data_IF_187867247284
#
_entry.id   IF_187867247284
#
_cell.length_a   1.000
_cell.length_b   1.000
_cell.length_c   1.000
_cell.angle_alpha   90.00
_cell.angle_beta   90.00
_cell.angle_gamma   90.00
#
_symmetry.space_group_name_H-M   'P 1'
#
loop_
_entity.id
_entity.type
_entity.pdbx_description
1 polymer ?
#
# COMPACT_ATOMS: atom_id res chain seq x y z
N UNK A 1 10.39 15.51 -4.32
CA UNK A 1 9.61 14.86 -3.86
C UNK A 1 8.37 15.85 -3.70
N UNK A 2 6.85 15.36 -3.58
CA UNK A 2 5.74 15.98 -2.95
C UNK A 2 5.96 16.46 -1.75
N UNK A 3 5.73 17.48 -1.38
CA UNK A 3 6.31 17.42 0.20
C UNK A 3 5.51 16.60 1.29
N UNK A 4 6.64 16.08 1.64
CA UNK A 4 6.23 15.64 2.85
C UNK A 4 6.38 16.69 4.11
N UNK A 5 5.30 17.32 4.88
CA UNK A 5 5.50 18.13 5.38
C UNK A 5 6.14 17.04 6.99
N UNK A 6 6.76 17.89 7.17
CA UNK A 6 7.63 17.15 7.88
C UNK A 6 6.97 17.46 9.76
N UNK A 7 5.78 18.49 9.61
CA UNK A 7 5.94 18.81 11.18
C UNK A 7 4.54 17.39 11.24
N UNK A 8 4.20 16.54 9.59
CA UNK A 8 3.25 15.50 10.08
C UNK A 8 4.03 13.87 10.20
N UNK A 9 5.30 14.01 10.45
CA UNK A 9 5.61 13.01 9.81
C UNK A 9 5.47 11.79 10.88
N UNK A 10 5.14 12.62 12.67
CA UNK A 10 4.49 11.28 13.24
C UNK A 10 2.88 10.85 13.02
N UNK A 11 2.17 11.79 12.45
CA UNK A 11 0.92 11.39 12.37
C UNK A 11 0.86 10.46 11.15
N UNK A 12 2.03 10.30 9.80
CA UNK A 12 2.05 10.18 8.42
C UNK A 12 2.89 7.93 9.49
N UNK A 13 3.42 8.20 10.01
CA UNK A 13 4.31 6.84 10.90
C UNK A 13 2.98 5.90 11.53
N UNK A 14 2.07 6.70 12.31
CA UNK A 14 0.60 5.97 12.81
C UNK A 14 -0.07 5.33 11.60
N UNK A 15 -0.89 6.52 10.39
CA UNK A 15 -1.36 5.97 9.02
C UNK A 15 -0.61 4.70 8.80
N UNK A 16 0.52 4.59 8.15
CA UNK A 16 1.02 3.46 7.81
C UNK A 16 1.07 2.08 8.91
N UNK A 17 1.57 2.28 10.04
CA UNK A 17 1.25 1.59 11.19
C UNK A 17 -0.22 1.01 11.20
N UNK A 18 -1.57 1.64 11.17
CA UNK A 18 -2.62 1.21 11.21
C UNK A 18 -2.45 0.77 9.93
N UNK A 19 -2.45 1.05 8.61
CA UNK A 19 -2.40 0.37 7.28
C UNK A 19 -1.82 -1.32 7.41
N UNK A 20 -0.77 -1.33 8.04
CA UNK A 20 -0.25 -2.48 8.10
C UNK A 20 -0.89 -3.48 9.11
N UNK A 21 -1.18 -3.25 10.06
CA UNK A 21 -1.85 -3.67 11.35
C UNK A 21 -3.44 -4.01 11.31
N UNK A 22 -4.00 -3.22 10.11
CA UNK A 22 -5.32 -2.85 9.84
C UNK A 22 -6.48 -2.51 11.40
N UNK A 23 -5.51 -1.74 11.87
CA UNK A 23 -5.84 -1.10 12.74
C UNK A 23 -6.24 0.83 13.08
N UNK A 24 -7.56 0.79 12.80
CA UNK A 24 -7.74 2.30 12.37
C UNK A 24 -8.71 3.04 13.81
N UNK A 25 -8.80 2.44 14.85
CA UNK A 25 -9.27 3.13 16.08
C UNK A 25 -8.42 3.88 17.03
N UNK A 26 -8.92 5.49 16.76
CA UNK A 26 -8.89 6.50 17.62
C UNK A 26 -7.67 7.67 16.34
N UNK A 27 -8.22 7.26 15.37
CA UNK A 27 -7.52 8.50 14.38
C UNK A 27 -8.81 9.52 14.53
N UNK A 28 -8.65 10.40 14.57
CA UNK A 28 -9.14 11.78 13.98
C UNK A 28 -9.71 11.89 12.56
N UNK A 29 -10.99 11.78 12.68
CA UNK A 29 -11.76 11.72 10.95
C UNK A 29 -11.62 13.09 10.61
N UNK A 30 -11.25 13.75 11.17
CA UNK A 30 -11.15 15.59 10.36
C UNK A 30 -9.13 15.55 9.90
N UNK A 31 -8.11 15.08 10.28
CA UNK A 31 -7.26 14.88 10.64
C UNK A 31 -6.96 14.25 9.37
N UNK A 32 -7.85 12.91 8.89
CA UNK A 32 -7.50 11.67 8.24
C UNK A 32 -8.39 12.34 6.59
N UNK A 33 -9.08 13.00 6.39
CA UNK A 33 -10.05 14.01 5.97
C UNK A 33 -9.16 15.18 5.25
N UNK A 34 -8.36 15.79 6.40
CA UNK A 34 -7.20 16.45 6.22
C UNK A 34 -6.22 16.18 5.23
N UNK A 35 -5.76 15.45 5.73
CA UNK A 35 -4.49 14.98 4.71
C UNK A 35 -4.80 14.57 3.36
N UNK A 36 -5.99 13.55 3.45
CA UNK A 36 -6.19 13.29 1.90
C UNK A 36 -6.27 14.49 1.28
N UNK A 37 -7.20 15.59 1.86
CA UNK A 37 -6.94 16.63 0.86
C UNK A 37 -5.84 17.52 0.26
N UNK A 38 -4.90 17.58 1.52
CA UNK A 38 -3.81 17.93 1.04
C UNK A 38 -3.01 16.39 0.09
N UNK A 39 -3.01 15.65 0.10
CA UNK A 39 -2.66 14.94 -0.84
C UNK A 39 -3.31 14.62 -2.43
N UNK A 40 -4.79 15.27 -2.41
CA UNK A 40 -5.43 15.54 -3.47
C UNK A 40 -4.81 16.81 -4.27
N UNK A 41 -4.69 17.67 -3.73
CA UNK A 41 -4.33 19.12 -4.34
C UNK A 41 -2.99 19.12 -4.60
N UNK A 42 -2.07 18.34 -3.94
CA UNK A 42 -0.86 18.13 -3.77
C UNK A 42 0.02 17.62 -4.91
N UNK A 43 -0.11 15.90 -4.62
CA UNK A 43 0.73 14.68 -5.43
C UNK A 43 0.66 14.81 -6.81
N UNK A 44 1.58 14.65 -7.02
CA UNK A 44 1.46 14.26 -8.63
C UNK A 44 0.50 13.62 -9.37
N UNK A 45 -0.43 13.74 -10.53
CA UNK A 45 -1.47 13.12 -10.95
C UNK A 45 -1.44 11.80 -11.32
N UNK A 46 -0.10 11.29 -11.59
CA UNK A 46 0.10 9.81 -11.73
C UNK A 46 0.25 9.17 -9.93
N UNK A 47 0.81 9.73 -9.32
CA UNK A 47 0.74 8.92 -7.98
C UNK A 47 -0.56 8.82 -7.27
N UNK A 48 -1.09 10.14 -7.89
CA UNK A 48 -2.93 10.23 -7.05
C UNK A 48 -3.48 9.11 -7.78
N UNK A 49 -3.46 8.59 -8.80
CA UNK A 49 -3.92 7.94 -9.42
C UNK A 49 -3.81 6.50 -9.25
N UNK A 50 -2.39 6.35 -9.47
CA UNK A 50 -2.14 4.98 -8.95
C UNK A 50 -1.96 4.51 -7.40
N UNK A 51 -2.22 5.04 -6.77
CA UNK A 51 -2.34 5.01 -4.95
C UNK A 51 -4.29 4.69 -5.09
N UNK A 52 -5.18 5.67 -5.67
CA UNK A 52 -6.37 5.82 -5.53
C UNK A 52 -7.44 4.48 -6.13
N UNK A 53 -6.17 4.03 -7.27
CA UNK A 53 -6.79 2.71 -8.18
C UNK A 53 -6.09 1.43 -7.28
N UNK A 54 -4.82 1.41 -6.77
CA UNK A 54 -4.96 0.27 -5.82
C UNK A 54 -5.75 0.20 -4.75
N UNK A 55 -5.78 1.04 -3.85
CA UNK A 55 -7.27 1.51 -2.60
C UNK A 55 -8.50 0.45 -3.14
N UNK A 56 -8.94 0.71 -4.66
CA UNK A 56 -10.37 0.63 -5.10
C UNK A 56 -9.70 -0.94 -5.31
N UNK A 57 -9.19 -1.52 -5.87
CA UNK A 57 -8.83 -3.08 -6.02
C UNK A 57 -8.83 -3.76 -4.85
N UNK A 58 -8.41 -3.06 -4.17
CA UNK A 58 -8.41 -3.71 -2.10
C UNK A 58 -9.76 -3.29 -2.04
N UNK A 59 -10.62 -2.79 -2.38
CA UNK A 59 -11.75 -2.35 -1.79
C UNK A 59 -12.74 -3.38 -1.89
N UNK A 60 -13.86 -3.93 -0.94
CA UNK A 60 -14.75 -4.93 -1.17
C UNK A 60 -15.70 -3.65 -2.29
N UNK A 61 -16.49 -5.00 -3.19
CA UNK A 61 -17.41 -3.97 -4.40
C UNK A 61 -18.96 -3.45 -3.53
N UNK A 62 -18.93 -4.17 -2.25
CA UNK A 62 -20.31 -3.08 -1.63
C UNK A 62 -19.63 -1.82 -1.08
N UNK A 63 -18.48 -1.41 -0.82
CA UNK A 63 -17.84 -0.48 -0.38
C UNK A 63 -17.95 0.60 -1.81
N UNK A 64 -17.43 -0.16 -2.77
CA UNK A 64 -17.55 1.01 -4.37
C UNK A 64 -18.73 1.23 -4.59
N UNK A 65 -19.47 0.33 -4.48
CA UNK A 65 -21.31 0.69 -4.77
C UNK A 65 -21.56 1.70 -3.85
N UNK A 66 -21.90 1.17 -2.93
CA UNK A 66 -21.85 2.69 -1.63
C UNK A 66 -21.39 3.79 -2.03
N UNK A 67 -20.09 4.01 -2.33
CA UNK A 67 -18.99 5.22 -2.84
C UNK A 67 -19.82 5.54 -3.77
N UNK A 68 -19.94 4.73 -5.08
CA UNK A 68 -20.57 5.03 -6.26
C UNK A 68 -21.86 5.80 -6.41
N UNK A 69 -22.94 5.52 -5.13
CA UNK A 69 -24.09 5.66 -5.18
C UNK A 69 -23.91 7.42 -4.20
N UNK A 70 -23.23 7.37 -3.29
CA UNK A 70 -22.67 8.83 -2.67
C UNK A 70 -22.08 10.11 -3.72
N UNK A 71 -21.59 9.45 -4.71
CA UNK A 71 -20.84 10.43 -5.79
C UNK A 71 -21.80 11.04 -6.45
N UNK A 72 -21.93 12.49 -7.22
CA UNK A 72 -22.54 13.04 -8.03
C UNK A 72 -22.15 12.17 -9.51
N UNK A 73 -23.25 11.76 -10.49
CA UNK A 73 -23.45 11.20 -11.77
C UNK A 73 -22.16 11.89 -12.51
N UNK A 74 -21.66 13.06 -12.78
CA UNK A 74 -20.98 13.74 -13.94
C UNK A 74 -19.71 13.43 -13.44
N UNK A 75 -19.29 12.59 -12.43
CA UNK A 75 -17.67 11.88 -11.97
C UNK A 75 -18.02 10.76 -12.64
N UNK A 76 -18.72 10.32 -13.08
CA UNK A 76 -18.76 8.93 -13.93
C UNK A 76 -17.81 7.87 -13.68
N UNK A 77 -18.30 7.11 -12.40
CA UNK A 77 -17.93 6.33 -11.43
C UNK A 77 -18.85 5.28 -11.74
N UNK A 78 -17.89 4.26 -11.97
CA UNK A 78 -18.48 2.47 -12.07
C UNK A 78 -17.47 1.87 -11.15
N UNK A 79 -18.57 1.30 -10.05
CA UNK A 79 -18.12 0.64 -8.90
C UNK A 79 -17.40 -1.16 -9.19
N UNK A 80 -17.26 -0.78 -10.52
CA UNK A 80 -16.63 -2.30 -11.39
C UNK A 80 -15.74 -1.67 -11.67
N UNK A 81 -14.92 -0.76 -11.57
CA UNK A 81 -13.93 -0.28 -12.27
C UNK A 81 -13.11 0.73 -11.99
N UNK A 82 -12.20 0.17 -11.19
CA UNK A 82 -11.16 1.16 -9.87
C UNK A 82 -10.66 2.02 -10.71
N UNK A 83 -9.96 2.61 -11.34
CA UNK A 83 -9.28 3.49 -12.85
C UNK A 83 -10.38 3.93 -12.51
N UNK A 84 -12.27 3.97 -13.18
CA UNK A 84 -12.46 5.05 -13.65
C UNK A 84 -13.22 5.75 -11.92
N UNK A 85 -12.81 4.76 -11.21
CA UNK A 85 -13.08 5.27 -9.86
C UNK A 85 -12.35 6.03 -9.05
N UNK A 86 -11.06 6.12 -9.29
CA UNK A 86 -9.87 7.19 -9.28
C UNK A 86 -9.85 7.91 -9.75
N UNK A 87 -9.97 8.24 -11.28
CA UNK A 87 -10.61 9.39 -11.72
C UNK A 87 -11.62 10.01 -11.50
N UNK A 88 -12.51 9.83 -11.32
CA UNK A 88 -13.54 10.51 -10.46
C UNK A 88 -13.57 10.86 -9.20
N UNK A 89 -12.80 10.43 -8.34
CA UNK A 89 -12.06 11.16 -6.40
C UNK A 89 -11.37 11.69 -7.00
N UNK A 90 -10.14 11.49 -7.64
CA UNK A 90 -9.57 12.57 -8.09
C UNK A 90 -9.93 13.93 -8.68
N UNK A 91 -11.03 13.87 -9.59
CA UNK A 91 -11.63 15.31 -10.22
C UNK A 91 -12.69 15.57 -8.99
N UNK A 92 -13.57 14.99 -8.31
CA UNK A 92 -14.22 15.34 -7.16
C UNK A 92 -13.17 16.35 -6.11
N UNK A 93 -11.76 15.47 -5.57
CA UNK A 93 -11.26 16.26 -4.13
C UNK A 93 -10.36 17.72 -5.35
N UNK A 94 -10.66 17.71 -6.27
CA UNK A 94 -10.28 19.10 -6.61
C UNK A 94 -11.20 20.10 -6.85
N UNK A 95 -12.31 19.76 -8.07
CA UNK A 95 -13.31 20.31 -7.83
C UNK A 95 -14.54 20.48 -6.82
N UNK A 96 -14.43 19.90 -6.17
CA UNK A 96 -15.37 19.88 -4.75
C UNK A 96 -14.73 19.38 -3.55
N UNK A 97 -13.99 19.65 -3.10
CA UNK A 97 -13.12 19.46 -1.66
C UNK A 97 -13.96 18.95 -0.67
N UNK A 98 -15.13 20.19 -0.36
CA UNK A 98 -16.09 20.04 0.81
C UNK A 98 -16.83 18.71 0.14
N UNK A 99 -17.08 18.41 -0.94
CA UNK A 99 -18.11 17.23 -1.08
C UNK A 99 -17.49 16.25 -1.11
N UNK A 100 -16.29 16.15 -0.91
CA UNK A 100 -15.51 14.52 -0.90
C UNK A 100 -15.70 14.56 0.62
N UNK A 101 -15.15 16.02 1.58
CA UNK A 101 -15.68 15.59 3.03
C UNK A 101 -16.68 14.82 3.29
N UNK A 102 -18.16 15.21 2.50
CA UNK A 102 -19.32 14.95 3.18
C UNK A 102 -19.50 13.24 2.52
N UNK A 103 -18.96 12.92 1.48
CA UNK A 103 -18.60 11.62 0.77
C UNK A 103 -18.24 10.56 1.49
N UNK A 104 -16.88 10.71 2.68
CA UNK A 104 -16.42 9.96 3.51
C UNK A 104 -16.74 10.43 4.78
N UNK A 105 -17.42 11.40 5.25
CA UNK A 105 -18.12 11.38 6.79
C UNK A 105 -19.19 10.38 6.53
N UNK A 106 -19.04 9.86 5.75
CA UNK A 106 -20.11 8.31 5.76
C UNK A 106 -19.66 7.20 6.95
N UNK A 107 -20.06 6.67 7.68
CA UNK A 107 -19.35 5.66 8.58
C UNK A 107 -18.12 4.41 7.98
N UNK A 108 -18.75 4.10 7.04
CA UNK A 108 -18.42 2.87 6.33
C UNK A 108 -17.30 3.24 5.41
N UNK A 109 -17.54 4.86 4.79
CA UNK A 109 -16.85 5.33 3.72
C UNK A 109 -15.52 5.88 4.59
N UNK A 110 -15.65 5.98 5.51
CA UNK A 110 -14.68 6.62 6.94
C UNK A 110 -13.31 5.94 7.01
N UNK A 111 -14.01 4.87 6.98
CA UNK A 111 -13.05 3.56 7.30
C UNK A 111 -12.25 3.56 5.92
N UNK A 112 -12.80 3.64 4.96
CA UNK A 112 -11.88 3.40 3.26
C UNK A 112 -11.16 4.91 3.20
N UNK A 113 -11.58 6.01 4.07
CA UNK A 113 -10.94 7.49 4.21
C UNK A 113 -9.42 7.14 4.60
N UNK A 114 -9.30 6.18 6.04
CA UNK A 114 -8.18 6.45 7.07
C UNK A 114 -7.56 4.74 6.00
N UNK A 115 -8.27 3.80 5.66
CA UNK A 115 -7.38 3.02 4.63
C UNK A 115 -6.49 3.59 3.40
N UNK A 116 -7.15 4.50 2.81
CA UNK A 116 -6.72 5.31 2.30
C UNK A 116 -4.89 6.61 2.24
N UNK A 117 -5.55 7.10 3.52
CA UNK A 117 -4.28 7.97 4.15
C UNK A 117 -3.05 7.09 4.44
N UNK A 118 -3.53 5.90 5.18
CA UNK A 118 -2.70 4.76 5.35
C UNK A 118 -1.85 4.28 4.26
N UNK A 119 -2.27 4.36 3.04
CA UNK A 119 -1.36 3.53 1.64
C UNK A 119 -0.42 5.13 1.37
N UNK A 120 -1.42 6.32 1.71
CA UNK A 120 -0.57 7.31 1.10
C UNK A 120 0.49 7.34 2.05
N UNK A 121 0.25 7.51 3.32
CA UNK A 121 1.12 7.81 3.95
C UNK A 121 2.19 6.32 3.85
N UNK A 122 2.14 5.41 3.77
CA UNK A 122 3.46 4.16 3.55
C UNK A 122 4.01 4.45 2.83
N UNK A 123 3.41 4.84 1.11
CA UNK A 123 4.13 5.46 -0.01
C UNK A 123 4.94 6.16 0.34
N UNK A 124 4.73 7.49 1.15
CA UNK A 124 5.50 8.57 1.62
C UNK A 124 6.89 8.26 1.88
N UNK A 125 6.46 6.90 2.96
CA UNK A 125 7.76 6.88 3.90
C UNK A 125 8.43 5.88 3.12
N UNK A 126 8.34 5.34 2.63
CA UNK A 126 8.71 4.13 1.69
C UNK A 126 9.82 5.12 0.41
N UNK A 127 9.08 6.09 -0.46
CA UNK A 127 9.46 6.32 -0.72
C UNK A 127 10.82 7.55 -0.26
N UNK A 128 10.44 8.12 1.08
CA UNK A 128 11.76 8.80 1.37
C UNK A 128 13.01 8.05 1.81
N UNK A 129 12.86 6.79 2.68
CA UNK A 129 13.39 6.26 2.82
C UNK A 129 14.71 5.51 1.45
N UNK A 130 13.93 5.03 0.52
CA UNK A 130 14.97 5.07 -0.56
C UNK A 130 15.61 6.64 -1.44
N UNK A 131 15.39 7.73 -0.94
CA UNK A 131 15.92 8.80 -1.20
C UNK A 131 17.09 8.72 -0.32
N UNK A 132 17.07 8.93 1.07
CA UNK A 132 17.86 9.00 2.39
C UNK A 132 18.95 7.64 1.61
N UNK A 133 18.98 6.49 1.15
CA UNK A 133 19.74 5.38 0.70
C UNK A 133 20.47 5.94 -0.46
N UNK A 134 20.07 6.82 -1.73
CA UNK A 134 20.57 6.74 -2.45
C UNK A 134 21.93 8.14 -2.17
N UNK A 135 21.18 9.24 -1.31
CA UNK A 135 22.37 10.09 -1.14
C UNK A 135 23.31 9.66 -0.35
N UNK A 136 23.38 8.30 0.68
CA UNK A 136 24.03 8.21 1.21
C UNK A 136 25.24 7.14 0.61
N UNK A 137 24.80 6.63 -0.47
CA UNK A 137 25.18 5.81 -1.48
C UNK A 137 26.50 6.45 -2.88
N UNK A 138 25.81 7.93 -2.82
CA UNK A 138 26.60 8.77 -3.91
C UNK A 138 27.97 9.75 -3.56
N UNK A 139 27.52 10.13 -1.74
CA UNK A 139 29.10 10.13 -0.98
C UNK A 139 30.23 9.28 -1.12
N UNK A 140 29.66 7.97 -0.88
CA UNK A 140 30.99 7.18 -0.99
C UNK A 140 31.37 6.53 -2.48
N UNK A 141 30.60 6.95 -3.80
CA UNK A 141 31.25 6.29 -4.69
C UNK A 141 31.81 7.76 -5.03
N UNK A 142 32.45 8.84 -4.76
CA UNK A 142 33.36 9.81 -5.07
C UNK A 142 34.20 9.98 -4.46
N UNK A 143 34.46 8.74 -3.00
CA UNK A 143 36.01 9.56 -2.60
C UNK A 143 35.81 7.99 -2.07
N UNK A 144 37.17 8.01 -2.97
CA UNK A 144 38.22 6.82 -3.08
C UNK A 144 38.90 7.11 -1.77
N UNK A 145 39.46 5.82 -1.50
CA UNK A 145 40.27 5.37 -0.34
C UNK A 145 40.31 6.24 1.06
N UNK A 146 39.40 5.16 1.85
CA UNK A 146 40.37 4.16 3.50
C UNK A 146 39.42 3.36 3.82
N UNK A 147 39.85 2.40 4.26
CA UNK A 147 39.14 1.57 5.39
C UNK A 147 39.03 2.11 6.26
N UNK A 148 38.08 1.98 7.28
CA UNK A 148 38.33 1.48 8.54
C UNK A 148 36.77 1.41 9.35
N UNK A 149 36.58 0.44 10.15
CA UNK A 149 35.80 -0.03 11.35
C UNK A 149 34.86 0.85 11.64
N UNK A 150 33.81 1.01 12.03
CA UNK A 150 33.07 1.93 12.59
C UNK A 150 31.10 1.89 12.70
N UNK A 151 30.85 1.63 14.28
CA UNK A 151 29.46 0.81 14.10
C UNK A 151 29.01 2.37 14.13
N UNK A 152 27.31 1.77 13.47
CA UNK A 152 26.17 2.82 13.14
C UNK A 152 25.62 2.70 14.65
N UNK A 153 25.66 4.03 15.24
CA UNK A 153 24.64 4.37 16.30
C UNK A 153 23.19 5.51 15.71
N UNK A 154 22.16 4.52 15.70
CA UNK A 154 21.05 5.12 15.55
C UNK A 154 20.36 6.31 16.15
N UNK A 155 19.71 7.50 16.18
CA UNK A 155 19.47 8.52 16.74
C UNK A 155 18.10 7.56 17.09
N UNK A 156 17.96 7.50 18.87
CA UNK A 156 16.22 6.95 18.96
C UNK A 156 15.27 7.17 18.79
N UNK A 157 14.24 6.53 18.50
CA UNK A 157 12.57 7.42 18.15
C UNK A 157 12.33 5.89 17.66
N UNK A 158 11.83 4.62 18.25
CA UNK A 158 10.74 3.51 17.92
C UNK A 158 10.78 2.70 16.74
N UNK A 159 11.60 2.84 16.09
CA UNK A 159 11.85 1.95 15.40
C UNK A 159 11.92 0.16 15.48
N UNK A 160 11.90 -0.40 17.20
CA UNK A 160 12.89 -1.05 17.07
C UNK A 160 11.86 -2.33 16.89
N UNK A 161 10.27 -2.10 17.00
CA UNK A 161 8.87 -3.00 17.27
C UNK A 161 8.45 -3.34 15.14
N UNK A 162 8.61 -2.44 14.53
CA UNK A 162 8.22 -2.24 12.91
C UNK A 162 9.25 -3.43 12.43
N UNK A 163 10.70 -2.56 12.65
CA UNK A 163 11.90 -3.67 12.59
C UNK A 163 12.08 -5.08 12.56
N UNK A 164 11.40 -5.95 13.64
CA UNK A 164 10.95 -7.20 14.10
C UNK A 164 9.76 -7.67 13.39
N UNK A 165 9.23 -7.16 13.17
CA UNK A 165 7.79 -7.44 12.41
C UNK A 165 8.08 -7.80 11.05
N UNK A 166 8.59 -6.59 10.37
CA UNK A 166 9.35 -6.88 9.00
C UNK A 166 10.04 -7.51 8.33
N UNK A 167 10.62 -8.54 9.82
CA UNK A 167 11.81 -9.38 9.10
C UNK A 167 10.81 -10.65 10.34
N UNK A 168 9.96 -10.99 10.45
CA UNK A 168 8.84 -12.08 10.96
C UNK A 168 8.46 -12.23 9.63
N UNK A 169 7.47 -10.76 8.78
CA UNK A 169 6.66 -11.26 7.83
C UNK A 169 7.63 -11.39 6.95
N UNK A 170 8.80 -11.05 6.16
CA UNK A 170 9.81 -12.17 5.71
C UNK A 170 10.20 -12.96 5.51
N UNK A 171 10.27 -13.53 6.63
CA UNK A 171 10.48 -15.22 6.94
C UNK A 171 9.43 -15.90 7.01
N UNK A 172 8.14 -15.34 7.13
CA UNK A 172 6.79 -15.82 6.54
C UNK A 172 6.57 -16.25 5.22
N UNK A 173 6.75 -15.03 4.78
CA UNK A 173 6.95 -14.92 2.73
C UNK A 173 7.95 -15.86 2.27
N UNK A 174 9.03 -16.28 2.59
CA UNK A 174 9.74 -17.25 2.28
C UNK A 174 9.56 -18.64 2.74
N UNK A 175 8.91 -18.50 3.67
CA UNK A 175 8.74 -20.10 4.08
C UNK A 175 7.30 -20.73 3.41
N UNK A 176 5.93 -19.78 2.87
CA UNK A 176 5.05 -19.70 1.93
C UNK A 176 5.97 -19.79 0.83
N UNK A 177 6.64 -19.04 0.24
CA UNK A 177 7.40 -19.19 -1.31
C UNK A 177 7.47 -20.81 -1.44
N UNK A 178 8.51 -21.06 -0.19
CA UNK A 178 8.82 -22.82 -0.05
C UNK A 178 7.79 -23.57 -0.46
N UNK A 179 7.12 -23.88 0.22
CA UNK A 179 6.03 -24.36 0.85
C UNK A 179 5.06 -24.69 -0.56
N UNK A 180 4.89 -23.69 -1.63
CA UNK A 180 4.07 -23.88 -2.47
C UNK A 180 5.19 -24.20 -3.72
N UNK A 181 6.09 -23.91 -3.57
CA UNK A 181 7.35 -24.50 -4.60
C UNK A 181 7.11 -26.16 -4.31
N UNK A 182 7.24 -26.49 -3.26
CA UNK A 182 7.14 -27.81 -2.51
C UNK A 182 6.06 -28.52 -3.08
N UNK A 183 4.51 -28.08 -2.97
CA UNK A 183 3.35 -28.36 -3.23
C UNK A 183 3.32 -28.51 -4.86
N UNK A 184 4.06 -27.34 -5.56
CA UNK A 184 3.94 -27.61 -7.29
C UNK A 184 4.94 -28.94 -7.63
N UNK A 185 5.66 -29.37 -7.26
CA UNK A 185 6.42 -30.44 -7.57
C UNK A 185 6.08 -31.31 -7.04
N UNK A 186 5.38 -32.00 -5.88
CA UNK A 186 4.36 -32.91 -5.27
C UNK A 186 3.23 -32.97 -6.26
N UNK A 187 2.14 -32.01 -7.21
CA UNK A 187 1.37 -32.30 -7.92
C UNK A 187 2.08 -32.52 -9.66
N UNK A 188 3.34 -31.54 -9.62
CA UNK A 188 3.78 -32.58 -11.14
C UNK A 188 3.95 -34.24 -10.79
N UNK A 189 4.70 -34.30 -9.99
CA UNK A 189 4.74 -35.99 -9.34
C UNK A 189 3.58 -36.74 -9.61
N UNK A 190 2.63 -36.21 -9.65
CA UNK A 190 1.27 -36.81 -8.89
C UNK A 190 0.80 -37.00 -10.42
N UNK A 191 0.86 -35.79 -11.05
CA UNK A 191 0.11 -36.07 -12.78
C UNK A 191 1.07 -36.90 -13.71
N UNK A 192 2.92 -36.87 -13.33
CA UNK A 192 3.57 -37.99 -14.07
C UNK A 192 3.61 -39.44 -13.62
N UNK A 193 2.84 -39.34 -12.28
CA UNK A 193 2.11 -40.77 -11.87
C UNK A 193 1.06 -41.30 -12.50
N UNK A 194 -0.03 -40.63 -12.92
CA UNK A 194 -1.02 -40.78 -13.39
C UNK A 194 -1.00 -41.20 -14.45
N UNK A 195 -0.02 -40.74 -15.00
CA UNK A 195 0.08 -41.01 -16.71
C UNK A 195 0.93 -42.41 -17.38
N UNK A 196 1.57 -42.66 -16.17
CA UNK A 196 2.56 -44.40 -15.99
C UNK A 196 1.84 -45.89 -16.11
N UNK A 197 0.33 -45.34 -15.54
CA UNK A 197 -0.32 -46.36 -15.20
C UNK A 197 -1.82 -47.24 -16.33
N UNK A 198 -1.88 -46.25 -17.58
CA UNK A 198 -2.62 -46.37 -18.95
C UNK A 198 -1.73 -47.37 -19.70
N UNK A 199 -0.62 -48.12 -19.22
CA UNK A 199 -0.09 -48.87 -20.78
C UNK A 199 0.29 -50.13 -20.28
N UNK A 200 -0.84 -50.73 -19.65
CA UNK A 200 -0.74 -52.60 -19.04
C UNK A 200 -2.24 -53.13 -19.72
N UNK A 201 -3.05 -53.04 -21.02
CA UNK A 201 -3.73 -54.15 -21.45
C UNK A 201 -3.53 -53.69 -22.88
N UNK A 202 -3.70 -54.71 -23.68
CA UNK A 202 -3.82 -55.99 -23.55
C UNK A 202 -2.47 -56.62 -24.79
N UNK A 203 -2.40 -58.00 -24.41
CA UNK A 203 -1.62 -58.96 -24.85
C UNK A 203 -2.09 -60.64 -24.68
N UNK A 204 -2.78 -61.50 -24.88
CA UNK A 204 -2.45 -62.48 -25.19
C UNK A 204 -3.58 -63.67 -23.86
#
# INVERSE_FOLDING_TARGET
MWPFDNNNQQAYQQYAQAYNTGNYNGFDSGQTLGHLNQFIQGAPADLQQSLFQQHFDQMPYEHRALLAQQMPPQYGIDPNNSWSMAQGLMRLGREQPQLLQRVFSHPVLLGSAAVLTGLIAKHMIDNHRREEYREDRQEYANNGYQQQYGGYQQPYGNQGYIQQELNEERREEKELRRELRQEERELERFEEGEHRHHHRREDY
#
